data_IF_779392423934
#
_entry.id   IF_779392423934
#
_cell.length_a   1.000
_cell.length_b   1.000
_cell.length_c   1.000
_cell.angle_alpha   90.00
_cell.angle_beta   90.00
_cell.angle_gamma   90.00
#
_symmetry.space_group_name_H-M   'P 1'
#
loop_
_entity.id
_entity.type
_entity.pdbx_description
1 polymer ?
#
# COMPACT_ATOMS: atom_id res chain seq x y z
N UNK A 1 29.55 57.95 23.57
CA UNK A 1 29.39 57.58 25.08
C UNK A 1 29.05 56.38 24.97
N UNK A 2 30.51 55.18 25.42
CA UNK A 2 30.30 53.38 25.73
C UNK A 2 30.09 53.53 27.07
N UNK A 3 28.42 52.54 27.64
CA UNK A 3 28.48 51.66 28.21
C UNK A 3 27.93 50.53 28.23
N UNK A 4 29.00 49.57 28.07
CA UNK A 4 29.04 48.29 28.89
C UNK A 4 28.15 47.92 30.26
N UNK A 5 27.52 46.55 29.76
CA UNK A 5 27.17 46.77 30.93
C UNK A 5 27.07 44.54 30.42
N UNK A 6 27.75 43.61 30.94
CA UNK A 6 27.87 42.68 31.16
C UNK A 6 26.41 42.10 32.03
N UNK A 7 26.04 40.70 31.78
CA UNK A 7 25.04 40.48 32.49
C UNK A 7 25.27 38.62 32.37
N UNK A 8 25.76 37.91 33.61
CA UNK A 8 25.95 36.52 33.52
C UNK A 8 25.00 36.18 34.38
N UNK A 9 25.23 34.57 34.36
CA UNK A 9 24.79 33.34 34.99
C UNK A 9 23.31 33.10 35.60
N UNK A 10 22.35 32.06 35.51
CA UNK A 10 22.33 31.30 36.73
C UNK A 10 21.56 30.04 35.63
N UNK A 11 21.91 28.68 35.67
CA UNK A 11 20.54 27.51 35.60
C UNK A 11 20.23 27.74 37.06
N UNK A 12 19.18 26.69 36.96
CA UNK A 12 19.01 25.65 37.87
C UNK A 12 17.92 24.41 37.28
N UNK A 13 18.16 23.25 37.64
CA UNK A 13 17.18 22.42 38.33
C UNK A 13 16.32 21.43 37.03
N UNK A 14 16.63 19.96 36.99
CA UNK A 14 16.32 18.80 36.84
C UNK A 14 15.19 18.99 37.59
N UNK A 15 13.92 18.30 36.87
CA UNK A 15 12.70 16.72 37.45
C UNK A 15 12.87 15.87 36.80
N UNK A 16 12.84 14.73 37.46
CA UNK A 16 13.09 13.00 37.24
C UNK A 16 12.04 12.96 37.27
N UNK A 17 11.09 12.14 36.60
CA UNK A 17 10.46 10.11 37.12
C UNK A 17 10.05 9.86 35.68
N UNK A 18 10.07 8.91 34.99
CA UNK A 18 9.92 7.58 35.88
C UNK A 18 8.29 7.46 35.12
N UNK A 19 8.35 6.47 34.38
CA UNK A 19 8.38 4.77 34.41
C UNK A 19 7.60 4.18 33.08
N UNK A 20 8.67 2.76 33.00
CA UNK A 20 6.93 1.62 32.36
C UNK A 20 7.14 1.62 31.02
N UNK A 21 7.68 1.18 30.47
CA UNK A 21 7.22 -0.24 29.54
C UNK A 21 5.92 -0.41 29.29
N UNK A 22 5.55 -0.63 27.81
CA UNK A 22 5.05 -1.17 27.65
C UNK A 22 5.69 -2.76 26.44
N UNK A 23 5.54 -3.65 26.48
CA UNK A 23 6.35 -4.80 25.94
C UNK A 23 5.29 -4.27 24.68
N UNK A 24 5.41 -4.00 23.73
CA UNK A 24 4.49 -4.72 22.23
C UNK A 24 5.84 -6.21 21.77
N UNK A 25 5.59 -7.07 22.82
CA UNK A 25 6.06 -8.35 22.11
C UNK A 25 4.51 -8.64 22.12
N UNK A 26 4.25 -8.94 20.51
CA UNK A 26 2.99 -9.70 19.93
C UNK A 26 3.41 -10.13 18.81
N UNK A 27 3.76 -11.41 18.36
CA UNK A 27 4.02 -12.15 16.95
C UNK A 27 4.47 -11.74 15.72
N UNK A 28 6.24 -12.14 15.68
CA UNK A 28 6.65 -12.19 14.22
C UNK A 28 6.18 -13.93 13.94
N UNK A 29 4.61 -13.01 13.44
CA UNK A 29 4.41 -14.10 11.96
C UNK A 29 4.79 -14.05 11.10
N UNK A 30 5.47 -15.31 11.23
CA UNK A 30 7.00 -15.71 10.48
C UNK A 30 6.64 -15.53 8.78
N UNK A 31 6.29 -14.44 8.55
CA UNK A 31 6.14 -13.51 7.19
C UNK A 31 6.82 -14.07 6.17
N UNK A 32 6.48 -15.47 5.43
CA UNK A 32 7.45 -15.84 4.27
C UNK A 32 7.48 -14.63 3.45
N UNK A 33 8.72 -14.41 3.29
CA UNK A 33 9.39 -12.98 2.60
C UNK A 33 8.69 -13.81 0.99
N UNK A 34 7.79 -12.94 0.28
CA UNK A 34 7.10 -13.22 -1.40
C UNK A 34 7.63 -11.97 -1.72
N UNK A 35 8.24 -12.42 -2.98
CA UNK A 35 8.54 -11.33 -3.96
C UNK A 35 7.45 -11.63 -5.43
N UNK A 36 7.19 -10.22 -5.63
CA UNK A 36 6.72 -9.93 -6.73
C UNK A 36 7.44 -9.95 -8.35
N UNK A 37 7.97 -11.01 -8.45
CA UNK A 37 8.37 -10.33 -10.30
C UNK A 37 7.41 -10.20 -11.20
N UNK A 38 8.22 -9.42 -12.35
CA UNK A 38 7.28 -8.74 -13.71
C UNK A 38 7.51 -9.98 -14.50
N UNK A 39 6.21 -10.83 -14.88
CA UNK A 39 6.06 -12.00 -15.62
C UNK A 39 6.96 -12.03 -17.03
N UNK A 40 7.45 -10.79 -17.39
CA UNK A 40 7.91 -10.84 -18.85
C UNK A 40 9.30 -11.12 -18.60
N UNK A 41 10.23 -9.88 -17.90
CA UNK A 41 11.34 -10.05 -17.61
C UNK A 41 12.14 -10.63 -15.83
N UNK A 42 11.09 -11.18 -15.61
CA UNK A 42 11.42 -11.12 -14.13
C UNK A 42 12.19 -10.86 -12.79
N UNK A 43 12.73 -9.48 -13.62
CA UNK A 43 13.03 -8.69 -12.81
C UNK A 43 11.84 -8.48 -11.15
N UNK A 44 12.20 -8.01 -10.47
CA UNK A 44 11.52 -8.03 -8.85
C UNK A 44 10.73 -6.30 -8.92
N UNK A 45 9.76 -6.82 -8.41
CA UNK A 45 8.83 -4.86 -9.07
C UNK A 45 8.45 -4.90 -7.52
N UNK A 46 8.32 -5.56 -6.64
CA UNK A 46 7.78 -5.50 -5.51
C UNK A 46 7.78 -6.79 -4.06
N UNK A 47 8.02 -6.51 -3.18
CA UNK A 47 7.71 -7.74 -2.10
C UNK A 47 6.88 -7.51 -1.04
N UNK A 48 6.25 -8.40 -0.34
CA UNK A 48 5.29 -8.22 0.63
C UNK A 48 5.11 -7.00 1.68
N UNK A 49 6.38 -6.63 1.60
CA UNK A 49 6.54 -5.17 2.56
C UNK A 49 5.72 -4.29 2.58
N UNK A 50 5.16 -4.27 0.75
CA UNK A 50 5.60 -3.01 0.11
C UNK A 50 3.59 -3.11 -0.26
N UNK A 51 2.93 -4.23 0.22
CA UNK A 51 1.31 -4.14 -0.63
C UNK A 51 0.64 -3.39 0.92
N UNK A 52 0.01 -2.96 0.41
CA UNK A 52 -1.05 -2.30 1.00
C UNK A 52 -2.21 -3.22 0.86
N UNK A 53 -2.79 -3.23 1.90
CA UNK A 53 -3.74 -4.39 2.61
C UNK A 53 -4.96 -3.11 2.32
N UNK A 54 -6.31 -4.17 2.13
CA UNK A 54 -7.66 -3.63 2.04
C UNK A 54 -8.61 -4.20 2.25
N UNK A 55 -9.24 -3.77 3.24
CA UNK A 55 -11.06 -4.83 3.36
C UNK A 55 -11.63 -4.94 2.45
N UNK A 56 -12.59 -5.69 2.01
CA UNK A 56 -13.70 -6.54 1.00
C UNK A 56 -14.23 -4.71 1.14
N UNK A 57 -14.57 -4.14 0.24
CA UNK A 57 -15.75 -3.11 -0.22
C UNK A 57 -17.07 -3.46 -0.55
N UNK A 58 -18.20 -2.95 0.27
CA UNK A 58 -19.70 -2.80 -0.11
C UNK A 58 -20.25 -2.20 -1.82
N UNK A 59 -18.75 -2.26 -2.23
CA UNK A 59 -19.14 -1.57 -3.80
C UNK A 59 -20.10 -2.57 -4.98
N UNK A 60 -19.57 -3.93 -4.59
CA UNK A 60 -20.02 -4.77 -5.78
C UNK A 60 -21.70 -5.34 -5.15
N UNK A 61 -22.18 -4.75 -3.95
CA UNK A 61 -23.33 -5.44 -3.40
C UNK A 61 -24.54 -3.83 -4.44
N UNK A 62 -23.82 -2.89 -4.45
CA UNK A 62 -24.13 -1.73 -5.19
C UNK A 62 -24.67 -1.77 -6.58
N UNK A 63 -23.34 -2.67 -7.33
CA UNK A 63 -23.64 -2.98 -8.93
C UNK A 63 -23.66 -3.75 -9.05
N UNK A 64 -24.70 -4.77 -8.55
CA UNK A 64 -25.61 -5.92 -8.96
C UNK A 64 -26.37 -5.28 -9.70
N UNK A 65 -26.37 -5.05 -11.39
CA UNK A 65 -27.38 -5.25 -12.26
C UNK A 65 -27.90 -6.38 -12.63
N UNK A 66 -29.29 -5.93 -11.73
CA UNK A 66 -30.71 -7.32 -11.84
C UNK A 66 -30.32 -8.72 -12.68
N UNK A 67 -30.58 -9.79 -11.74
CA UNK A 67 -29.98 -10.71 -12.13
C UNK A 67 -31.72 -10.97 -12.02
N UNK A 68 -32.30 -10.38 -12.86
CA UNK A 68 -34.27 -10.82 -13.56
C UNK A 68 -34.04 -12.20 -14.15
N UNK A 69 -33.99 -13.00 -13.53
CA UNK A 69 -33.67 -14.56 -13.81
C UNK A 69 -33.68 -15.73 -12.90
N UNK A 70 -34.63 -16.05 -11.85
CA UNK A 70 -34.72 -17.40 -11.27
C UNK A 70 -33.50 -18.16 -10.61
N UNK A 71 -33.97 -18.04 -9.43
CA UNK A 71 -32.64 -18.78 -8.39
C UNK A 71 -31.98 -18.27 -7.37
N UNK A 72 -32.77 -18.03 -6.29
CA UNK A 72 -31.66 -17.76 -4.94
C UNK A 72 -30.50 -18.57 -4.64
N UNK A 73 -29.68 -18.68 -5.11
CA UNK A 73 -28.72 -19.63 -4.94
C UNK A 73 -28.21 -18.44 -3.64
N UNK A 74 -27.94 -18.65 -2.59
CA UNK A 74 -27.27 -18.38 -1.21
C UNK A 74 -25.88 -19.04 -1.17
N UNK A 75 -25.38 -17.92 -1.87
CA UNK A 75 -23.79 -18.32 -2.39
C UNK A 75 -23.28 -17.82 -0.99
N UNK A 76 -22.66 -18.41 -0.25
CA UNK A 76 -22.00 -17.75 0.86
C UNK A 76 -20.84 -16.70 0.12
N UNK A 77 -20.47 -16.39 0.94
CA UNK A 77 -19.41 -15.21 0.21
C UNK A 77 -18.03 -15.60 0.13
N UNK A 78 -18.17 -16.61 -1.56
CA UNK A 78 -16.82 -17.26 -1.75
C UNK A 78 -15.93 -16.19 -1.81
N UNK A 79 -15.10 -16.71 -1.46
CA UNK A 79 -14.28 -15.34 -0.74
C UNK A 79 -13.17 -14.48 -2.29
N UNK A 80 -14.12 -13.57 -2.68
CA UNK A 80 -13.63 -13.02 -4.04
C UNK A 80 -12.46 -12.43 -3.75
N UNK A 81 -11.07 -12.86 -4.27
CA UNK A 81 -9.56 -12.66 -4.08
C UNK A 81 -9.23 -11.12 -5.22
N UNK A 82 -8.95 -10.67 -4.68
CA UNK A 82 -7.92 -9.54 -5.84
C UNK A 82 -7.65 -9.67 -6.65
N UNK A 83 -8.36 -9.38 -7.57
CA UNK A 83 -7.29 -9.61 -8.96
C UNK A 83 -5.91 -8.51 -9.27
N UNK A 84 -5.73 -7.91 -8.46
CA UNK A 84 -4.34 -7.00 -8.41
C UNK A 84 -4.42 -6.77 -6.98
N UNK A 85 -2.77 -6.65 -6.51
CA UNK A 85 -2.79 -6.34 -5.56
C UNK A 85 -2.17 -4.84 -5.21
N UNK A 86 -2.10 -3.81 -4.51
CA UNK A 86 -1.52 -2.82 -4.01
C UNK A 86 -0.57 -2.39 -3.23
N UNK A 87 0.37 -0.97 -4.12
CA UNK A 87 1.35 -1.51 -3.27
C UNK A 87 1.55 -0.15 -3.09
N UNK A 88 2.45 0.27 -1.55
CA UNK A 88 3.17 1.62 -1.75
C UNK A 88 3.91 2.30 -2.72
N UNK A 89 4.17 3.55 -3.13
CA UNK A 89 4.92 4.35 -3.83
C UNK A 89 6.04 3.72 -3.83
N UNK A 90 7.04 2.66 -4.93
CA UNK A 90 8.17 2.48 -4.80
C UNK A 90 9.08 3.81 -5.59
N UNK A 91 10.09 3.95 -5.32
CA UNK A 91 11.16 4.85 -6.10
C UNK A 91 11.32 4.51 -7.95
N UNK A 92 10.86 2.88 -8.09
CA UNK A 92 11.06 2.68 -9.59
C UNK A 92 9.87 3.16 -9.98
N UNK A 93 8.26 3.78 -9.66
CA UNK A 93 7.24 4.29 -10.36
C UNK A 93 7.59 5.83 -10.30
N UNK A 94 9.03 5.55 -10.93
CA UNK A 94 9.02 7.73 -11.62
C UNK A 94 7.93 7.76 -12.02
N UNK A 95 7.43 7.95 -13.05
CA UNK A 95 6.35 8.20 -13.63
C UNK A 95 5.05 9.51 -12.13
N UNK A 96 5.41 9.00 -11.30
CA UNK A 96 5.07 9.76 -10.02
C UNK A 96 4.68 11.14 -9.93
N UNK A 97 6.54 11.46 -10.22
CA UNK A 97 7.13 12.76 -9.87
C UNK A 97 6.56 14.10 -11.17
N UNK A 98 5.75 13.49 -12.24
CA UNK A 98 5.75 14.65 -13.12
C UNK A 98 4.38 15.45 -13.23
N UNK A 99 3.72 15.69 -12.04
CA UNK A 99 2.53 15.90 -11.59
C UNK A 99 1.63 15.56 -12.19
N UNK A 100 1.51 14.17 -12.58
CA UNK A 100 0.53 13.51 -13.01
C UNK A 100 -0.21 13.24 -11.91
N UNK A 101 -1.76 12.99 -11.86
CA UNK A 101 -2.69 12.50 -10.80
C UNK A 101 -3.05 10.54 -10.83
N UNK A 102 -2.81 10.66 -12.41
CA UNK A 102 -2.90 9.16 -12.83
C UNK A 102 -1.63 8.41 -14.13
N UNK A 103 -0.89 7.17 -13.72
CA UNK A 103 -0.46 6.84 -14.85
C UNK A 103 -0.37 5.65 -15.14
N UNK A 104 0.14 4.37 -16.22
CA UNK A 104 0.33 3.56 -15.90
C UNK A 104 1.62 3.32 -15.32
N UNK A 105 1.82 2.03 -15.05
CA UNK A 105 2.82 1.24 -14.15
C UNK A 105 3.75 0.64 -15.08
N UNK A 106 4.97 1.28 -15.64
CA UNK A 106 5.65 0.18 -16.63
C UNK A 106 6.72 -0.87 -16.15
N UNK A 107 7.05 -1.88 -16.58
CA UNK A 107 8.38 -2.28 -16.00
C UNK A 107 9.47 -1.65 -16.36
N UNK A 108 10.27 -1.60 -15.58
CA UNK A 108 11.84 -0.61 -16.07
C UNK A 108 12.82 -1.55 -16.78
N UNK A 109 12.20 -2.77 -16.82
CA UNK A 109 13.48 -4.08 -17.29
C UNK A 109 13.22 -4.69 -18.98
N UNK A 110 11.64 -4.08 -19.22
CA UNK A 110 11.29 -4.76 -20.24
C UNK A 110 9.84 -3.71 -21.06
N UNK A 111 9.68 -2.69 -20.60
CA UNK A 111 8.64 -1.62 -20.60
C UNK A 111 7.41 -2.43 -20.60
N UNK A 112 6.94 -3.09 -20.00
CA UNK A 112 5.60 -4.03 -20.01
C UNK A 112 4.59 -3.77 -19.31
N UNK A 113 3.79 -3.17 -18.90
CA UNK A 113 2.51 -2.73 -18.49
C UNK A 113 2.74 -4.00 -17.16
N UNK A 114 2.60 -3.30 -15.87
CA UNK A 114 2.35 -4.11 -14.73
C UNK A 114 1.11 -3.46 -14.85
N UNK A 115 0.96 -2.78 -14.19
CA UNK A 115 -0.11 -1.83 -13.63
C UNK A 115 -0.58 0.17 -14.20
N UNK A 116 -1.41 0.43 -12.96
CA UNK A 116 -1.09 1.90 -13.43
C UNK A 116 -1.71 2.19 -12.13
N UNK A 117 -1.59 3.74 -11.24
CA UNK A 117 -1.93 4.09 -10.33
C UNK A 117 -2.85 5.55 -10.33
N UNK A 118 -3.36 5.77 -9.55
CA UNK A 118 -4.43 6.78 -9.24
C UNK A 118 -4.05 7.60 -8.09
N UNK A 119 -3.23 8.96 -7.94
CA UNK A 119 -3.50 9.80 -6.67
C UNK A 119 -4.79 10.22 -6.12
N UNK A 120 -5.88 10.26 -7.02
CA UNK A 120 -7.25 10.12 -6.00
C UNK A 120 -7.53 8.88 -5.29
N UNK A 121 -6.73 7.91 -5.85
CA UNK A 121 -7.66 6.57 -5.66
C UNK A 121 -8.47 5.99 -6.76
N UNK A 122 -8.49 4.44 -6.19
CA UNK A 122 -9.46 3.69 -6.96
C UNK A 122 -10.38 2.58 -6.72
N UNK A 123 -11.16 2.20 -7.38
CA UNK A 123 -12.05 0.73 -7.00
C UNK A 123 -11.29 -0.30 -7.13
N UNK A 124 -11.10 -1.30 -6.27
CA UNK A 124 -10.74 -2.81 -6.69
C UNK A 124 -11.51 -3.34 -6.80
N UNK A 125 -11.80 -4.32 -7.39
CA UNK A 125 -12.61 -5.57 -8.01
C UNK A 125 -13.37 -6.21 -6.54
N UNK A 126 -12.71 -6.30 -5.46
CA UNK A 126 -13.39 -6.18 -4.06
C UNK A 126 -14.65 -5.39 -3.94
N UNK A 127 -14.34 -4.24 -4.60
CA UNK A 127 -15.66 -2.91 -4.08
C UNK A 127 -14.72 -1.94 -3.36
N UNK A 128 -13.26 -2.44 -2.41
CA UNK A 128 -13.18 -1.21 -1.89
C UNK A 128 -12.01 -0.08 -2.83
N UNK A 129 -12.52 0.75 -1.78
CA UNK A 129 -11.80 2.54 -2.61
C UNK A 129 -10.25 2.45 -1.55
N UNK A 130 -9.31 2.12 -2.91
CA UNK A 130 -8.24 2.26 -2.51
C UNK A 130 -7.32 3.98 -2.63
N UNK A 131 -6.97 4.15 -1.74
CA UNK A 131 -6.17 5.56 -1.95
C UNK A 131 -4.99 5.60 -0.75
N UNK A 132 -3.63 6.11 -1.39
CA UNK A 132 -3.28 6.39 -2.79
C UNK A 132 -3.58 5.05 -3.54
N UNK A 133 -3.39 5.01 -4.92
CA UNK A 133 -3.77 3.57 -5.55
C UNK A 133 -2.57 3.16 -6.10
N UNK A 134 -1.51 2.39 -5.86
CA UNK A 134 -0.83 1.83 -6.97
C UNK A 134 -0.87 0.70 -6.83
N UNK A 135 -1.91 0.62 -8.37
CA UNK A 135 -2.36 -1.20 -8.52
C UNK A 135 -1.43 -1.83 -9.60
N UNK A 136 -1.11 -3.70 -9.25
CA UNK A 136 -0.30 -4.34 -9.91
C UNK A 136 -0.89 -5.47 -10.44
N UNK A 137 -1.23 -5.54 -11.65
CA UNK A 137 -2.38 -6.97 -11.65
C UNK A 137 -1.12 -8.12 -12.28
N UNK A 138 -1.86 -9.42 -10.75
CA UNK A 138 -1.16 -10.14 -10.66
C UNK A 138 -1.44 -11.21 -12.11
N UNK A 139 -2.25 -11.24 -12.72
CA UNK A 139 -1.81 -11.93 -14.35
C UNK A 139 -0.54 -11.60 -15.10
N UNK A 140 0.37 -10.03 -14.31
CA UNK A 140 1.30 -9.17 -14.80
C UNK A 140 2.61 -9.63 -14.20
N UNK A 141 2.35 -10.44 -13.11
CA UNK A 141 3.22 -10.65 -11.89
C UNK A 141 3.26 -11.96 -12.03
N UNK A 142 4.56 -12.41 -11.27
CA UNK A 142 4.88 -14.08 -10.89
C UNK A 142 5.30 -13.55 -9.36
N UNK A 143 4.73 -14.89 -8.49
CA UNK A 143 4.47 -14.76 -7.18
C UNK A 143 5.91 -15.80 -6.38
N UNK A 144 6.98 -15.16 -5.75
CA UNK A 144 7.85 -16.15 -5.74
C UNK A 144 8.37 -16.14 -4.53
N UNK A 145 8.34 -17.11 -3.32
CA UNK A 145 8.70 -16.98 -2.44
C UNK A 145 10.44 -16.78 -1.95
N UNK A 146 11.15 -16.32 -1.19
CA UNK A 146 12.26 -15.55 -1.12
C UNK A 146 12.69 -17.17 -0.09
#
# INVERSE_FOLDING_TARGET
>A
MATDDSNAEAAPAAVSAGSETDTHATNASQKLGLVYRCKKCRRIVASDDNIVLHERGKGQESFKWKKRSGGAIEKTPTAVECSSIFVEPMKWMQTVQEGFVGEKLLCMGCNARLGSFNWAGMQCNCGAWVNPAFQLHKSRLDECPI
#
